data_IF_621506840049
#
_entry.id   IF_621506840049
#
_cell.length_a   1.000
_cell.length_b   1.000
_cell.length_c   1.000
_cell.angle_alpha   90.00
_cell.angle_beta   90.00
_cell.angle_gamma   90.00
#
_symmetry.space_group_name_H-M   'P 1'
#
loop_
_entity.id
_entity.type
_entity.pdbx_description
1 polymer ?
#
# COMPACT_ATOMS: atom_id res chain seq x y z
N UNK A 1 -10.76 10.39 -3.34
CA UNK A 1 -9.67 10.21 -2.42
C UNK A 1 -9.01 8.57 -3.02
N UNK A 2 -7.68 8.91 -3.38
CA UNK A 2 -6.96 7.73 -3.83
C UNK A 2 -6.43 7.29 -3.24
N UNK A 3 -5.87 6.02 -2.68
CA UNK A 3 -4.81 5.38 -1.31
C UNK A 3 -4.08 4.50 -2.23
N UNK A 4 -2.27 4.86 -2.28
CA UNK A 4 -1.43 3.49 -2.56
C UNK A 4 -1.19 2.47 -1.40
N UNK A 5 -1.59 1.35 -1.35
CA UNK A 5 -0.98 0.62 -0.43
C UNK A 5 -0.01 -0.39 -1.07
N UNK A 6 1.48 -0.22 -0.59
CA UNK A 6 2.69 -0.63 -0.76
C UNK A 6 2.74 -1.86 0.28
N UNK A 7 2.33 -3.03 -0.36
CA UNK A 7 2.59 -4.50 0.23
C UNK A 7 3.65 -5.23 -0.32
N UNK A 8 3.81 -6.45 0.36
CA UNK A 8 4.05 -7.69 0.26
C UNK A 8 3.92 -9.14 0.50
N UNK A 9 3.69 -10.32 -0.76
CA UNK A 9 2.70 -10.93 -0.78
C UNK A 9 3.65 -12.08 0.55
N UNK A 10 2.28 -12.45 1.11
CA UNK A 10 3.21 -13.30 2.23
C UNK A 10 2.63 -12.49 4.15
N UNK A 11 2.32 -11.26 3.83
CA UNK A 11 2.39 -10.16 4.74
C UNK A 11 0.68 -10.29 5.20
N UNK A 12 0.42 -10.44 6.12
CA UNK A 12 -0.90 -10.85 6.76
C UNK A 12 -1.58 -9.18 6.97
N UNK A 13 -0.85 -8.63 7.20
CA UNK A 13 -1.36 -6.72 7.33
C UNK A 13 -1.70 -5.75 6.27
N UNK A 14 -0.51 -6.63 5.04
CA UNK A 14 -0.97 -6.23 3.80
C UNK A 14 -2.05 -6.88 3.18
N UNK A 15 -1.99 -7.61 3.21
CA UNK A 15 -4.19 -8.65 3.06
C UNK A 15 -4.72 -7.50 3.89
N UNK A 16 -4.92 -7.17 4.91
CA UNK A 16 -5.77 -6.76 5.84
C UNK A 16 -6.10 -5.67 5.21
N UNK A 17 -4.69 -4.71 5.04
CA UNK A 17 -4.69 -2.90 4.43
C UNK A 17 -5.55 -3.33 3.08
N UNK A 18 -5.53 -4.11 2.24
CA UNK A 18 -6.11 -3.96 0.95
C UNK A 18 -7.99 -4.61 0.97
N UNK A 19 -8.00 -5.84 1.80
CA UNK A 19 -9.80 -5.84 2.18
C UNK A 19 -10.21 -4.95 2.96
N UNK A 20 -9.38 -3.81 4.02
CA UNK A 20 -10.11 -2.70 4.37
C UNK A 20 -10.28 -1.59 3.28
N UNK A 21 -9.52 -1.35 2.59
CA UNK A 21 -9.55 -0.52 1.04
C UNK A 21 -11.14 -1.00 0.08
N UNK A 22 -10.83 -2.35 -0.17
CA UNK A 22 -12.07 -2.92 -0.83
C UNK A 22 -13.49 -2.51 -0.24
N UNK A 23 -13.39 -2.54 1.31
CA UNK A 23 -14.49 -2.47 2.05
C UNK A 23 -15.06 -0.65 2.15
N UNK A 24 -13.68 0.23 2.07
CA UNK A 24 -14.16 1.30 2.14
C UNK A 24 -14.66 1.90 0.37
N UNK A 25 -14.01 1.24 -0.36
CA UNK A 25 -14.33 1.51 -2.07
C UNK A 25 -16.06 1.47 -2.37
N UNK A 26 -16.37 0.76 -1.20
CA UNK A 26 -17.94 0.23 -1.51
C UNK A 26 -18.64 1.11 -0.37
N UNK A 27 -18.14 1.97 0.49
CA UNK A 27 -18.63 2.75 1.91
C UNK A 27 -18.79 4.15 1.75
N UNK A 28 -16.95 5.01 1.14
CA UNK A 28 -17.11 5.88 1.06
C UNK A 28 -17.31 6.15 -0.59
N UNK A 29 -17.52 7.16 -0.80
CA UNK A 29 -18.10 8.05 -2.43
C UNK A 29 -16.72 8.82 -2.63
N UNK A 30 -16.10 8.36 -3.91
CA UNK A 30 -15.19 8.36 -4.58
C UNK A 30 -13.81 7.93 -4.09
N UNK A 31 -14.04 6.88 -3.37
CA UNK A 31 -12.67 5.92 -2.63
C UNK A 31 -12.53 5.15 -3.67
N UNK A 32 -10.97 5.76 -4.02
CA UNK A 32 -10.06 4.25 -4.69
C UNK A 32 -9.38 3.83 -4.51
N UNK A 33 -8.50 2.85 -4.61
CA UNK A 33 -7.54 2.45 -4.21
C UNK A 33 -6.25 1.66 -5.10
N UNK A 34 -5.08 1.72 -5.33
CA UNK A 34 -4.23 0.43 -5.86
C UNK A 34 -3.71 0.04 -4.68
N UNK A 35 -3.84 -1.68 -4.74
CA UNK A 35 -2.40 -2.46 -4.54
C UNK A 35 -1.19 -2.20 -5.27
N UNK A 36 0.30 -2.40 -4.31
CA UNK A 36 1.39 -2.47 -5.39
C UNK A 36 1.89 -3.51 -4.63
N UNK A 37 2.32 -4.46 -5.42
CA UNK A 37 3.16 -5.50 -4.84
C UNK A 37 4.99 -4.95 -4.93
N UNK A 38 5.72 -4.69 -4.08
CA UNK A 38 6.68 -4.54 -4.09
C UNK A 38 7.89 -5.24 -4.51
N UNK A 39 7.50 -6.64 -4.54
CA UNK A 39 8.71 -7.53 -4.80
C UNK A 39 8.18 -7.98 -6.45
N UNK A 40 7.33 -7.58 -6.93
CA UNK A 40 6.78 -7.91 -8.44
C UNK A 40 7.01 -6.33 -9.53
N UNK A 41 7.20 -5.70 -8.71
CA UNK A 41 7.57 -4.30 -9.27
C UNK A 41 9.05 -3.81 -9.31
N UNK A 42 9.30 -4.59 -8.17
CA UNK A 42 11.29 -4.96 -8.55
C UNK A 42 11.76 -3.42 -7.37
N UNK A 43 10.67 -3.00 -6.65
CA UNK A 43 10.66 -1.89 -5.57
C UNK A 43 11.24 -2.38 -4.35
N UNK A 44 12.61 -1.20 -4.31
CA UNK A 44 13.28 -1.90 -3.18
C UNK A 44 12.54 -0.74 -2.01
N UNK A 45 13.42 -1.61 -0.67
CA UNK A 45 12.67 -0.12 0.88
C UNK A 45 13.26 0.89 0.56
N UNK A 46 14.23 0.94 -0.27
CA UNK A 46 15.37 2.42 -0.35
C UNK A 46 14.78 2.92 -1.29
N UNK A 47 13.88 2.47 -2.29
CA UNK A 47 13.24 3.68 -3.52
C UNK A 47 11.92 3.79 -3.22
N UNK A 48 11.36 3.09 -1.89
CA UNK A 48 10.32 3.32 -1.03
C UNK A 48 10.76 4.71 -0.19
N UNK A 49 11.57 4.25 0.51
CA UNK A 49 12.28 5.43 1.57
C UNK A 49 12.35 6.79 0.87
N UNK A 50 13.46 6.94 -0.07
CA UNK A 50 13.65 7.85 -1.49
C UNK A 50 12.69 8.67 -1.85
N UNK A 51 10.97 7.92 -2.06
CA UNK A 51 10.04 8.25 -2.62
C UNK A 51 9.28 9.07 -1.89
N UNK A 52 9.17 9.00 -0.39
CA UNK A 52 8.32 8.93 0.66
C UNK A 52 9.17 9.85 1.31
N UNK A 53 10.52 10.42 1.68
CA UNK A 53 11.44 11.03 2.05
C UNK A 53 11.30 10.54 3.66
N UNK A 54 10.91 9.34 4.26
CA UNK A 54 11.10 8.87 5.34
C UNK A 54 11.73 7.36 5.33
N UNK A 55 12.54 6.92 6.24
CA UNK A 55 12.74 5.71 6.45
C UNK A 55 11.61 4.86 6.47
N UNK A 56 11.51 3.20 5.39
CA UNK A 56 11.01 2.28 5.21
C UNK A 56 11.22 1.37 5.39
N UNK A 57 11.15 1.17 7.12
CA UNK A 57 11.51 -0.52 7.38
C UNK A 57 10.59 -1.41 7.31
N UNK A 58 9.46 -1.31 7.55
CA UNK A 58 8.23 -2.34 7.40
C UNK A 58 7.17 -2.14 6.39
N UNK A 59 6.63 -3.22 6.42
CA UNK A 59 5.79 -3.17 5.04
C UNK A 59 4.36 -3.40 5.51
N UNK A 60 2.85 -3.17 5.35
CA UNK A 60 2.39 -2.45 4.61
C UNK A 60 2.87 -0.83 4.20
N UNK A 61 2.38 0.08 3.48
CA UNK A 61 2.89 1.16 3.55
C UNK A 61 2.18 2.05 2.97
N UNK A 62 1.24 3.18 3.52
CA UNK A 62 -0.28 3.28 2.89
C UNK A 62 -0.36 5.12 2.91
N UNK A 63 -0.26 4.98 1.56
CA UNK A 63 -0.43 6.80 1.03
C UNK A 63 -1.84 7.03 0.48
N UNK A 64 -2.39 8.41 0.63
CA UNK A 64 -3.55 9.02 0.69
C UNK A 64 -3.13 9.95 -0.32
#
# INVERSE_FOLDING_TARGET
MFVVIFGRPGCPYCVRAKNLAEKLKGEVADFDYRYVDIHAEGITKEDLSKSVGKPVETVPQIFY
#
